data_IF_067891771645
#
_entry.id   IF_067891771645
#
_cell.length_a   1.000
_cell.length_b   1.000
_cell.length_c   1.000
_cell.angle_alpha   90.00
_cell.angle_beta   90.00
_cell.angle_gamma   90.00
#
_symmetry.space_group_name_H-M   'P 1'
#
loop_
_entity.id
_entity.type
_entity.pdbx_description
1 polymer ?
#
# COMPACT_ATOMS: atom_id res chain seq x y z
N UNK A 1 16.09 -24.98 16.78
CA UNK A 1 16.85 -23.47 16.31
C UNK A 1 15.34 -22.73 16.11
N UNK A 2 15.72 -21.66 17.06
CA UNK A 2 14.60 -20.64 16.50
C UNK A 2 14.84 -20.54 14.96
N UNK A 3 13.87 -20.26 14.20
CA UNK A 3 14.09 -19.63 12.43
C UNK A 3 14.18 -18.12 12.67
N UNK A 4 15.12 -17.15 12.30
CA UNK A 4 15.11 -15.80 12.87
C UNK A 4 14.42 -15.49 11.96
N UNK A 5 13.83 -14.18 12.59
CA UNK A 5 12.48 -13.57 11.13
C UNK A 5 13.51 -12.37 10.70
N UNK A 6 12.77 -12.09 9.61
CA UNK A 6 13.50 -10.84 9.01
C UNK A 6 12.32 -9.63 9.48
N UNK A 7 12.60 -8.22 10.05
CA UNK A 7 11.47 -7.25 10.40
C UNK A 7 12.37 -5.97 9.29
N UNK A 8 11.17 -5.32 8.92
CA UNK A 8 11.47 -4.41 7.79
C UNK A 8 10.88 -3.22 8.47
N UNK A 9 11.08 -1.81 8.29
CA UNK A 9 10.79 -0.37 9.16
C UNK A 9 10.68 0.51 8.10
N UNK A 10 9.15 0.97 7.17
CA UNK A 10 9.35 2.25 6.43
C UNK A 10 9.61 3.21 7.78
N UNK A 11 10.50 4.42 6.85
CA UNK A 11 10.96 5.46 7.32
C UNK A 11 10.20 6.73 6.64
N UNK A 12 10.28 7.78 7.08
CA UNK A 12 10.30 8.73 6.68
C UNK A 12 11.73 9.30 6.14
N UNK A 13 12.28 9.42 5.07
CA UNK A 13 13.38 10.32 4.51
C UNK A 13 14.43 9.40 4.62
N UNK A 14 14.28 7.52 5.27
CA UNK A 14 15.45 6.94 4.85
C UNK A 14 15.28 5.66 3.87
N UNK A 15 14.12 5.60 3.40
CA UNK A 15 13.57 4.18 2.78
C UNK A 15 13.13 3.51 3.73
N UNK A 16 13.58 2.23 3.65
CA UNK A 16 13.18 0.93 4.54
C UNK A 16 14.48 0.39 5.10
N UNK A 17 14.21 0.57 6.78
CA UNK A 17 15.44 -0.21 7.33
C UNK A 17 15.04 -1.93 7.46
N UNK A 18 16.14 -2.36 7.23
CA UNK A 18 15.86 -3.91 7.76
C UNK A 18 16.58 -4.64 8.63
N UNK A 19 16.56 -5.62 9.34
CA UNK A 19 17.15 -6.63 10.62
C UNK A 19 16.99 -8.01 9.82
N UNK A 20 17.74 -8.54 10.22
CA UNK A 20 17.79 -10.27 9.78
C UNK A 20 18.40 -11.09 10.92
N UNK A 21 17.85 -10.20 12.44
CA UNK A 21 18.79 -10.55 13.68
C UNK A 21 18.30 -10.30 14.37
N UNK A 22 16.93 -10.18 14.67
CA UNK A 22 15.55 -9.72 15.48
C UNK A 22 15.54 -8.52 16.18
N UNK A 23 15.95 -7.79 15.46
CA UNK A 23 16.42 -6.24 15.57
C UNK A 23 17.26 -5.73 16.23
N UNK A 24 18.27 -6.93 16.24
CA UNK A 24 20.04 -6.60 17.00
C UNK A 24 20.71 -5.52 16.04
N UNK A 25 20.91 -6.01 15.05
CA UNK A 25 21.39 -4.88 14.05
C UNK A 25 20.60 -4.36 12.74
N UNK A 26 20.77 -3.29 11.68
CA UNK A 26 20.14 -2.62 10.76
C UNK A 26 20.65 -1.94 10.13
N UNK A 27 20.47 -2.31 8.76
CA UNK A 27 20.59 -2.32 7.50
C UNK A 27 19.45 -1.33 6.45
N UNK A 28 19.95 -0.30 6.08
CA UNK A 28 19.15 0.64 5.31
C UNK A 28 18.78 0.18 3.60
N UNK A 29 17.87 -0.14 3.31
CA UNK A 29 17.70 -0.23 1.91
C UNK A 29 18.08 0.68 0.89
N UNK A 30 19.57 0.99 0.52
CA UNK A 30 19.83 1.82 -0.25
C UNK A 30 19.28 2.29 -1.96
N UNK A 31 20.07 3.17 -2.53
CA UNK A 31 19.95 3.30 -4.08
C UNK A 31 20.83 1.45 -4.80
N UNK A 32 22.20 1.19 -4.11
CA UNK A 32 22.43 0.32 -4.85
C UNK A 32 21.79 -0.98 -4.65
N UNK A 33 20.86 -1.35 -3.69
CA UNK A 33 19.73 -2.27 -3.60
C UNK A 33 18.31 -2.00 -3.97
N UNK A 34 18.14 -0.70 -4.67
CA UNK A 34 17.07 -0.28 -6.14
C UNK A 34 16.38 0.24 -4.85
N UNK A 35 16.39 0.90 -4.06
CA UNK A 35 14.89 1.92 -3.27
C UNK A 35 15.81 3.43 -3.30
N UNK A 36 15.41 4.24 -3.65
CA UNK A 36 15.52 5.86 -3.34
C UNK A 36 16.23 6.31 -1.65
N UNK A 37 17.64 6.08 -1.31
CA UNK A 37 17.91 6.79 -0.36
C UNK A 37 16.80 7.22 0.39
N UNK A 38 16.04 8.79 0.06
CA UNK A 38 15.08 9.67 0.54
C UNK A 38 13.93 9.23 0.05
N UNK A 39 13.31 7.94 -0.18
CA UNK A 39 12.28 7.75 -0.45
C UNK A 39 11.41 7.72 0.90
N UNK A 40 10.49 8.29 0.96
CA UNK A 40 9.59 8.34 2.10
C UNK A 40 8.35 6.75 2.33
N UNK A 41 8.75 6.28 3.27
CA UNK A 41 7.41 4.88 3.15
C UNK A 41 6.54 5.02 4.10
N UNK A 42 4.95 4.89 3.44
CA UNK A 42 3.88 5.27 3.86
C UNK A 42 3.65 4.15 4.51
N UNK A 43 3.52 2.47 3.84
CA UNK A 43 2.72 1.40 4.46
C UNK A 43 3.91 0.30 3.66
N UNK A 44 4.05 -0.88 4.61
CA UNK A 44 4.88 -1.92 4.26
C UNK A 44 3.43 -2.87 3.67
N UNK A 45 3.31 -4.24 2.93
CA UNK A 45 2.36 -5.12 3.26
C UNK A 45 3.27 -6.17 2.28
N UNK A 46 3.29 -7.31 3.45
CA UNK A 46 3.92 -8.61 2.88
C UNK A 46 2.88 -9.61 1.97
N UNK A 47 3.12 -10.42 1.16
CA UNK A 47 2.54 -11.15 0.64
C UNK A 47 2.00 -12.50 1.39
N UNK A 48 0.86 -12.79 1.59
CA UNK A 48 0.70 -13.91 2.95
C UNK A 48 1.27 -15.16 2.28
N UNK A 49 1.55 -15.49 1.13
CA UNK A 49 1.61 -16.86 0.36
C UNK A 49 3.14 -16.72 0.25
N UNK A 50 3.86 -15.86 -0.16
CA UNK A 50 5.13 -15.71 0.00
C UNK A 50 5.78 -14.64 0.94
N UNK A 51 5.79 -14.86 2.00
CA UNK A 51 6.12 -13.20 2.96
C UNK A 51 7.50 -12.79 2.76
N UNK A 52 8.30 -13.58 1.83
CA UNK A 52 9.43 -12.96 1.53
C UNK A 52 9.50 -11.72 0.08
N UNK A 53 7.93 -11.97 -0.54
CA UNK A 53 7.71 -10.75 -1.23
C UNK A 53 6.90 -9.86 -0.66
N UNK A 54 7.47 -8.64 -0.51
CA UNK A 54 6.92 -7.14 0.14
C UNK A 54 6.92 -5.92 -0.91
N UNK A 55 5.53 -5.09 -0.51
CA UNK A 55 5.16 -4.27 -1.45
C UNK A 55 5.26 -2.67 -0.43
N UNK A 56 5.86 -2.21 -0.56
CA UNK A 56 6.02 -0.37 -0.49
C UNK A 56 5.82 0.77 -0.67
N UNK A 57 4.32 1.06 -0.26
CA UNK A 57 4.06 2.44 -0.45
C UNK A 57 5.08 3.52 -0.37
N UNK A 58 5.37 4.14 -1.24
CA UNK A 58 5.87 5.30 -1.13
C UNK A 58 5.62 6.73 -1.41
N UNK A 59 6.61 7.57 -1.31
CA UNK A 59 6.06 8.83 -2.29
C UNK A 59 6.42 8.85 -3.51
N UNK A 60 7.02 8.05 -3.89
CA UNK A 60 7.60 7.37 -5.14
C UNK A 60 6.88 7.17 -6.04
N UNK A 61 5.75 6.37 -5.52
CA UNK A 61 4.89 5.18 -5.92
C UNK A 61 4.74 4.02 -5.33
N UNK A 62 4.93 2.46 -5.83
CA UNK A 62 5.16 1.55 -5.19
C UNK A 62 6.59 0.82 -5.23
N UNK A 63 7.13 0.67 -4.35
CA UNK A 63 8.26 -1.04 -4.92
C UNK A 63 7.75 -2.11 -4.35
N UNK A 64 8.77 -3.11 -4.45
CA UNK A 64 8.68 -4.57 -4.36
C UNK A 64 9.85 -5.05 -4.26
N UNK A 65 10.08 -5.94 -2.89
CA UNK A 65 11.38 -6.86 -3.07
C UNK A 65 10.00 -8.34 -3.17
N UNK A 66 11.51 -9.40 -3.77
CA UNK A 66 11.09 -10.29 -3.96
C UNK A 66 11.93 -11.48 -2.89
N UNK A 67 12.99 -10.78 -2.21
CA UNK A 67 13.90 -11.31 -1.20
C UNK A 67 13.96 -10.75 0.26
N UNK A 68 12.42 -10.46 1.11
CA UNK A 68 12.50 -10.24 1.95
C UNK A 68 13.21 -9.01 2.82
N UNK A 69 13.65 -8.33 1.36
CA UNK A 69 13.83 -6.69 2.04
C UNK A 69 15.11 -6.45 1.44
N UNK A 70 16.28 -7.47 1.07
CA UNK A 70 17.88 -7.45 0.25
C UNK A 70 17.47 -6.87 -0.72
N UNK A 71 16.48 -6.65 -1.60
CA UNK A 71 16.95 -6.12 -2.68
C UNK A 71 15.44 -5.68 -3.00
N UNK A 72 15.42 -3.84 -3.91
CA UNK A 72 14.26 -3.77 -3.56
C UNK A 72 13.95 -3.28 -5.37
N UNK A 73 12.91 -2.94 -6.23
CA UNK A 73 12.10 -2.98 -7.18
C UNK A 73 11.21 -1.62 -7.37
N UNK A 74 11.52 -0.27 -8.33
CA UNK A 74 10.61 0.14 -7.93
C UNK A 74 9.42 -0.44 -9.57
N UNK A 75 7.90 -0.18 -8.79
CA UNK A 75 7.49 -0.91 -9.94
C UNK A 75 7.02 -0.23 -11.05
N UNK A 76 6.82 -0.31 -12.30
CA UNK A 76 6.25 0.96 -13.36
C UNK A 76 4.89 0.33 -13.42
N UNK A 77 3.94 2.01 -12.60
CA UNK A 77 2.59 1.69 -12.47
C UNK A 77 1.87 3.01 -12.41
N UNK A 78 0.28 3.25 -12.68
CA UNK A 78 -0.32 4.34 -13.17
C UNK A 78 -0.03 5.47 -11.36
N UNK A 79 -0.04 4.89 -10.54
CA UNK A 79 0.44 5.38 -9.01
C UNK A 79 2.20 6.01 -9.31
N UNK A 80 3.11 6.05 -9.97
CA UNK A 80 4.33 6.76 -10.33
C UNK A 80 4.44 8.10 -10.08
N UNK A 81 4.95 8.74 -8.96
CA UNK A 81 5.00 9.85 -8.46
C UNK A 81 3.78 10.07 -7.58
N UNK A 82 2.85 9.36 -7.32
CA UNK A 82 1.98 9.36 -6.56
C UNK A 82 2.26 9.12 -4.97
N UNK A 83 1.50 9.93 -4.00
CA UNK A 83 2.31 9.38 -2.74
C UNK A 83 1.42 8.01 -2.43
N UNK A 84 1.58 6.56 -2.04
CA UNK A 84 1.11 5.76 -1.93
C UNK A 84 0.81 5.54 -0.75
N UNK A 85 -0.81 5.38 -0.10
CA UNK A 85 -0.48 5.63 1.36
C UNK A 85 -0.69 4.40 2.57
N UNK A 86 -1.60 3.41 1.63
CA UNK A 86 -2.00 2.33 2.11
C UNK A 86 -2.37 1.31 0.52
N UNK A 87 -1.77 -0.36 1.25
CA UNK A 87 -2.39 -0.95 0.65
C UNK A 87 -2.99 -2.47 1.29
N UNK A 88 -4.04 -3.20 0.62
CA UNK A 88 -4.64 -4.30 0.76
C UNK A 88 -4.13 -5.60 -0.38
N UNK A 89 -3.93 -6.61 0.49
CA UNK A 89 -4.22 -8.03 -0.54
C UNK A 89 -5.46 -8.75 -0.02
N UNK A 90 -6.19 -9.19 -1.00
CA UNK A 90 -7.28 -10.00 -0.95
C UNK A 90 -7.08 -11.06 -0.30
N UNK A 91 -7.31 -11.92 0.84
CA UNK A 91 -6.96 -12.92 1.96
C UNK A 91 -7.41 -14.03 1.43
N UNK A 92 -8.48 -14.38 0.49
CA UNK A 92 -9.04 -15.63 -0.28
C UNK A 92 -8.01 -15.43 -1.86
N UNK A 93 -8.05 -14.01 -2.21
CA UNK A 93 -7.36 -14.34 -3.95
C UNK A 93 -6.21 -12.90 -3.67
N UNK A 94 -5.16 -13.61 -3.69
CA UNK A 94 -3.92 -12.70 -3.38
C UNK A 94 -3.50 -11.93 -4.51
N UNK A 95 -4.32 -12.52 -5.51
CA UNK A 95 -3.99 -11.96 -6.94
C UNK A 95 -4.80 -10.26 -7.28
N UNK A 96 -5.66 -10.30 -6.06
CA UNK A 96 -6.54 -9.26 -6.18
C UNK A 96 -6.02 -8.12 -4.73
N UNK A 97 -5.26 -6.97 -5.24
CA UNK A 97 -5.14 -5.98 -4.31
C UNK A 97 -5.51 -4.66 -4.42
N UNK A 98 -5.59 -4.17 -3.67
CA UNK A 98 -5.49 -2.59 -3.79
C UNK A 98 -4.99 -1.61 -2.90
N UNK A 99 -4.91 -0.27 -3.32
CA UNK A 99 -3.81 0.52 -3.35
C UNK A 99 -4.71 2.32 -3.26
N UNK A 100 -4.07 2.71 -2.21
CA UNK A 100 -4.58 4.13 -1.91
C UNK A 100 -3.64 5.12 -2.26
N UNK A 101 -4.28 6.40 -2.48
CA UNK A 101 -3.49 7.41 -3.37
C UNK A 101 -4.00 8.43 -2.54
N UNK A 102 -3.04 9.29 -2.12
CA UNK A 102 -3.95 10.75 -1.57
C UNK A 102 -2.43 11.95 -0.99
N UNK A 103 -2.77 13.15 -0.45
CA UNK A 103 -1.78 13.84 -0.58
C UNK A 103 -0.38 13.53 -0.28
N UNK A 104 0.72 14.79 -0.44
CA UNK A 104 0.44 16.15 -1.57
C UNK A 104 -0.64 15.29 -3.45
N UNK A 105 -0.15 14.37 -3.17
CA UNK A 105 -1.42 13.91 -4.44
C UNK A 105 -2.30 14.32 -4.49
N UNK A 106 -2.88 13.67 -5.73
CA UNK A 106 -4.49 13.58 -6.35
C UNK A 106 -4.98 12.23 -5.32
N UNK A 107 -5.97 12.12 -4.76
CA UNK A 107 -6.30 11.18 -4.27
C UNK A 107 -7.19 10.12 -5.38
N UNK A 108 -6.99 8.50 -5.05
CA UNK A 108 -7.26 7.76 -5.83
C UNK A 108 -7.08 6.27 -5.28
N UNK A 109 -8.13 5.46 -5.43
CA UNK A 109 -7.74 3.96 -5.29
C UNK A 109 -7.61 3.18 -6.46
N UNK A 110 -6.73 1.94 -6.45
CA UNK A 110 -6.39 1.42 -7.86
C UNK A 110 -6.70 -0.28 -6.89
N UNK A 111 -6.61 -0.93 -8.45
CA UNK A 111 -6.83 -2.52 -7.89
C UNK A 111 -6.01 -3.13 -8.88
N UNK A 112 -5.14 -4.06 -8.58
CA UNK A 112 -4.86 -4.64 -9.65
C UNK A 112 -5.11 -6.50 -9.44
N UNK A 113 -5.55 -6.84 -10.69
CA UNK A 113 -6.48 -8.24 -10.39
C UNK A 113 -5.19 -9.40 -10.85
N UNK A 114 -3.51 -9.35 -10.47
CA UNK A 114 -2.49 -9.72 -11.30
C UNK A 114 -1.61 -9.94 -10.78
N UNK A 115 -2.02 -10.06 -9.35
CA UNK A 115 -0.75 -9.72 -8.09
C UNK A 115 0.49 -8.53 -8.56
N UNK A 116 -0.37 -7.44 -8.39
CA UNK A 116 0.40 -6.31 -8.71
C UNK A 116 1.56 -5.63 -9.48
N UNK A 117 1.19 -6.88 -10.99
CA UNK A 117 1.70 -6.42 -12.25
C UNK A 117 1.18 -5.17 -13.28
N UNK A 118 -0.32 -5.18 -13.32
CA UNK A 118 -0.65 -4.37 -13.45
C UNK A 118 -1.67 -3.85 -12.59
N UNK A 119 -2.24 -2.09 -12.62
CA UNK A 119 -3.26 -1.71 -11.78
C UNK A 119 -4.19 -0.60 -12.07
N UNK A 120 -5.54 -0.56 -12.23
CA UNK A 120 -6.58 0.34 -12.75
C UNK A 120 -6.38 1.11 -11.67
N UNK A 121 -7.06 2.55 -11.90
CA UNK A 121 -7.59 4.03 -10.65
C UNK A 121 -9.29 3.58 -10.68
N UNK A 122 -9.69 3.19 -9.74
CA UNK A 122 -11.31 3.16 -9.73
C UNK A 122 -12.16 4.15 -9.69
N UNK A 123 -13.47 3.90 -10.04
CA UNK A 123 -14.01 5.00 -9.88
C UNK A 123 -15.03 5.66 -8.71
N UNK A 124 -13.65 5.56 -7.69
CA UNK A 124 -14.55 6.15 -6.20
C UNK A 124 -14.31 7.45 -6.09
N UNK A 125 -15.85 8.09 -5.66
CA UNK A 125 -15.80 9.28 -5.35
C UNK A 125 -15.07 9.75 -3.84
N UNK A 126 -14.36 10.48 -4.04
CA UNK A 126 -13.53 11.45 -3.08
C UNK A 126 -13.06 12.34 -3.55
N UNK A 127 -13.82 13.23 -2.17
CA UNK A 127 -13.46 14.61 -2.37
C UNK A 127 -11.79 14.94 -3.02
N UNK A 128 -11.89 16.34 -3.88
CA UNK A 128 -10.92 16.87 -4.18
C UNK A 128 -9.78 17.37 -3.32
N UNK A 129 -10.40 18.03 -2.36
CA UNK A 129 -10.21 19.13 -0.91
C UNK A 129 -11.53 19.14 -0.31
N UNK A 130 -10.95 19.27 0.88
CA UNK A 130 -12.18 19.12 2.10
C UNK A 130 -11.54 20.63 2.80
N UNK A 131 -12.10 21.60 2.69
CA UNK A 131 -12.12 23.06 3.13
C UNK A 131 -11.30 23.38 4.36
N UNK A 132 -10.15 24.26 4.49
CA UNK A 132 -9.44 24.15 5.66
C UNK A 132 -8.47 23.12 6.18
N UNK A 133 -9.20 21.64 5.15
CA UNK A 133 -7.90 20.86 5.96
C UNK A 133 -7.10 19.91 5.04
N UNK A 134 -7.56 19.82 3.52
CA UNK A 134 -6.52 20.16 2.63
C UNK A 134 -7.36 18.54 1.55
N UNK A 135 -6.50 17.87 0.79
CA UNK A 135 -6.32 16.60 0.02
C UNK A 135 -6.22 15.32 0.85
N UNK A 136 -7.90 14.73 1.07
CA UNK A 136 -8.18 13.39 1.62
C UNK A 136 -7.05 12.25 1.21
N UNK A 137 -6.67 11.39 2.01
CA UNK A 137 -5.81 10.35 1.29
C UNK A 137 -6.41 9.04 2.30
N UNK A 138 -6.51 7.96 1.58
CA UNK A 138 -6.73 6.86 2.04
C UNK A 138 -5.70 6.34 3.57
N UNK A 139 -6.49 6.14 4.78
CA UNK A 139 -5.93 5.36 5.56
C UNK A 139 -6.02 4.05 6.29
N UNK A 140 -6.53 3.11 5.19
CA UNK A 140 -6.69 1.86 5.45
C UNK A 140 -7.50 1.34 4.74
N UNK A 141 -7.12 0.18 3.85
CA UNK A 141 -7.86 -0.55 3.43
C UNK A 141 -8.47 -1.59 3.99
N UNK A 142 -9.46 -2.18 3.60
CA UNK A 142 -9.94 -3.48 4.46
C UNK A 142 -10.81 -4.38 3.40
N UNK A 143 -10.58 -5.90 3.13
CA UNK A 143 -11.23 -6.88 2.50
C UNK A 143 -11.78 -7.35 3.33
N UNK A 144 -12.90 -8.05 3.38
CA UNK A 144 -13.71 -9.26 4.29
C UNK A 144 -13.31 -10.66 3.98
N UNK A 145 -13.00 -11.49 4.82
CA UNK A 145 -12.19 -12.32 4.42
C UNK A 145 -13.14 -13.71 4.51
N UNK A 146 -14.51 -13.41 4.50
CA UNK A 146 -15.30 -14.34 4.36
C UNK A 146 -16.14 -14.65 2.85
N UNK A 147 -16.40 -13.13 3.10
CA UNK A 147 -17.22 -12.18 1.21
C UNK A 147 -16.34 -11.11 0.81
N UNK A 148 -15.36 -11.48 0.09
CA UNK A 148 -13.92 -10.99 -0.19
C UNK A 148 -14.31 -9.49 -1.67
N UNK A 149 -15.34 -10.16 -2.11
CA UNK A 149 -16.46 -9.10 -3.25
C UNK A 149 -16.80 -7.99 -2.04
N UNK A 150 -16.22 -7.96 -0.61
CA UNK A 150 -16.93 -6.92 0.50
C UNK A 150 -15.46 -5.99 0.78
N UNK A 151 -15.23 -4.61 0.33
CA UNK A 151 -14.12 -3.76 0.69
C UNK A 151 -14.48 -2.79 1.03
N UNK A 152 -13.76 -1.99 2.29
CA UNK A 152 -14.13 -0.95 2.39
C UNK A 152 -12.54 0.05 2.28
N UNK A 153 -12.67 1.73 2.44
CA UNK A 153 -11.93 2.48 2.04
C UNK A 153 -12.02 3.32 3.53
N UNK A 154 -11.34 3.24 4.14
CA UNK A 154 -11.16 4.69 5.14
C UNK A 154 -10.33 5.92 4.60
N UNK A 155 -11.10 7.09 4.11
CA UNK A 155 -10.56 8.24 3.68
C UNK A 155 -10.22 9.27 4.63
N UNK A 156 -9.18 9.89 5.35
CA UNK A 156 -8.84 10.58 6.23
C UNK A 156 -10.06 11.84 5.73
N UNK A 157 -10.45 12.38 6.81
CA UNK A 157 -11.24 13.71 6.52
C UNK A 157 -12.49 13.12 5.64
N UNK A 158 -12.77 12.62 4.80
CA UNK A 158 -13.95 12.18 3.58
C UNK A 158 -15.00 11.41 4.41
N UNK A 159 -14.19 10.10 5.34
CA UNK A 159 -15.16 9.20 5.57
C UNK A 159 -15.11 7.53 5.00
N UNK A 160 -15.58 7.06 4.69
CA UNK A 160 -15.61 5.49 4.68
C UNK A 160 -16.28 5.46 3.17
N UNK A 161 -15.60 4.33 2.46
CA UNK A 161 -16.42 4.11 0.40
C UNK A 161 -16.37 2.32 1.30
N UNK A 162 -17.33 1.93 0.79
CA UNK A 162 -17.77 0.33 0.51
C UNK A 162 -17.80 0.17 -0.56
N UNK A 163 -17.42 -0.75 -0.88
CA UNK A 163 -17.97 -1.64 -2.47
C UNK A 163 -18.38 -3.28 -1.81
N UNK A 164 -19.68 -3.82 -2.42
CA UNK A 164 -20.11 -5.19 -2.41
C UNK A 164 -19.72 -5.93 -3.60
N UNK A 165 -18.99 -5.50 -4.29
CA UNK A 165 -18.79 -5.92 -5.68
C UNK A 165 -17.59 -6.28 -6.21
N UNK A 166 -16.45 -6.65 -5.46
CA UNK A 166 -15.10 -6.62 -5.68
C UNK A 166 -14.20 -5.28 -6.13
N UNK A 167 -14.94 -3.89 -5.80
CA UNK A 167 -14.30 -2.89 -5.82
C UNK A 167 -14.98 -2.34 -7.32
N UNK A 168 -15.79 -2.69 -7.66
CA UNK A 168 -16.80 -2.47 -9.64
C UNK A 168 -17.34 -1.01 -8.71
N UNK A 169 -18.26 -1.02 -7.86
CA UNK A 169 -18.50 0.05 -7.77
C UNK A 169 -18.71 0.59 -6.29
N UNK A 170 -18.97 1.65 -6.18
CA UNK A 170 -18.35 2.11 -4.24
C UNK A 170 -19.64 3.35 -4.18
N UNK A 171 -20.16 2.83 -2.65
CA UNK A 171 -20.98 3.71 -1.96
C UNK A 171 -20.52 4.65 -0.84
N UNK A 172 -20.75 5.95 -0.64
CA UNK A 172 -20.48 6.35 0.65
C UNK A 172 -21.09 5.98 2.16
N UNK A 173 -20.14 5.42 2.91
CA UNK A 173 -20.83 4.93 3.85
C UNK A 173 -21.29 6.24 5.11
N UNK A 174 -22.94 6.39 5.32
CA UNK A 174 -22.90 7.46 5.92
C UNK A 174 -23.55 6.85 7.18
N UNK A 175 -23.55 7.23 8.36
CA UNK A 175 -23.58 7.67 10.02
C UNK A 175 -25.11 7.74 9.69
N UNK A 176 -26.15 6.75 10.34
CA UNK A 176 -27.47 7.04 10.86
C UNK A 176 -27.21 7.75 12.11
#
# INVERSE_FOLDING_TARGET
MATKGTILVGTIGQGVMMSGDDGASWTRASVRLGMHSDAIVKCLLADPERPETVYAGTDLGLYRTDDAGAKWQRLDTPMNGSMVWSLAIDPVDPRVMFAGTGTPSTPGIYRSTDAGKTWERLAVEIAAECPNVGTPRPTGIAVDPIDHRRVWVGLEVDGVRHSADGGDTWTRVNGQ
#
